data_IF_975796050376
#
_entry.id   IF_975796050376
#
_cell.length_a   1.000
_cell.length_b   1.000
_cell.length_c   1.000
_cell.angle_alpha   90.00
_cell.angle_beta   90.00
_cell.angle_gamma   90.00
#
_symmetry.space_group_name_H-M   'P 1'
#
loop_
_entity.id
_entity.type
_entity.pdbx_description
1 polymer ?
#
# COMPACT_ATOMS: atom_id res chain seq x y z
N UNK A 1 4.35 8.08 16.57
CA UNK A 1 4.89 8.13 15.06
C UNK A 1 6.22 7.51 15.42
N UNK A 2 7.18 8.84 15.41
CA UNK A 2 8.25 9.34 15.33
C UNK A 2 9.53 8.57 15.95
N UNK A 3 9.22 7.96 17.51
CA UNK A 3 9.97 7.10 18.45
C UNK A 3 9.81 5.49 17.76
N UNK A 4 8.71 5.14 17.15
CA UNK A 4 9.21 4.26 16.34
C UNK A 4 9.90 3.65 14.95
N UNK A 5 9.78 4.89 14.53
CA UNK A 5 10.90 5.07 13.45
C UNK A 5 12.16 4.89 13.64
N UNK A 6 12.57 6.13 14.71
CA UNK A 6 14.33 6.29 15.19
C UNK A 6 14.53 4.56 15.37
N UNK A 7 13.22 4.06 16.59
CA UNK A 7 14.20 2.77 17.07
C UNK A 7 14.37 1.86 15.84
N UNK A 8 12.87 1.53 14.29
CA UNK A 8 13.88 0.59 13.66
C UNK A 8 14.77 1.43 12.78
N UNK A 9 15.72 2.64 12.93
CA UNK A 9 16.74 3.12 12.49
C UNK A 9 17.80 2.17 13.09
N UNK A 10 17.88 2.24 14.79
CA UNK A 10 18.63 2.04 15.81
C UNK A 10 18.81 0.75 15.20
N UNK A 11 17.91 0.04 15.31
CA UNK A 11 17.92 -1.55 15.44
C UNK A 11 18.59 -1.70 14.53
N UNK A 12 18.27 -1.31 12.55
CA UNK A 12 18.68 -1.57 11.48
C UNK A 12 20.22 -1.41 11.26
N UNK A 13 20.69 -0.31 12.28
CA UNK A 13 22.34 -0.10 12.62
C UNK A 13 22.74 -0.47 13.39
N UNK A 14 21.98 -1.27 14.15
CA UNK A 14 22.83 -2.33 15.40
C UNK A 14 23.17 -3.81 14.70
N UNK A 15 21.80 -4.12 13.74
CA UNK A 15 22.03 -5.25 13.01
C UNK A 15 23.23 -5.10 11.90
N UNK A 16 23.82 -3.90 11.88
CA UNK A 16 25.05 -3.90 10.91
C UNK A 16 24.78 -3.66 9.57
N UNK A 17 23.43 -3.45 9.16
CA UNK A 17 22.61 -2.62 7.99
C UNK A 17 23.01 -1.34 7.63
N UNK A 18 23.71 -1.36 6.21
CA UNK A 18 23.67 0.24 5.82
C UNK A 18 22.98 1.05 5.28
N UNK A 19 21.62 0.32 4.74
CA UNK A 19 20.59 0.73 3.88
C UNK A 19 19.38 0.56 4.83
N UNK A 20 18.97 1.42 5.08
CA UNK A 20 17.13 1.05 5.58
C UNK A 20 16.42 1.32 4.30
N UNK A 21 15.38 0.51 3.84
CA UNK A 21 14.56 0.61 2.75
C UNK A 21 12.83 1.15 3.61
N UNK A 22 12.65 2.51 2.91
CA UNK A 22 11.07 2.75 3.82
C UNK A 22 10.10 2.40 2.84
N UNK A 23 10.46 2.07 1.39
CA UNK A 23 9.81 1.55 0.71
C UNK A 23 9.29 2.65 -0.40
N UNK A 24 8.32 2.36 -0.80
CA UNK A 24 7.72 3.20 -2.05
C UNK A 24 7.00 4.79 -1.29
N UNK A 25 7.11 5.77 -1.81
CA UNK A 25 6.31 7.08 -1.97
C UNK A 25 5.29 6.89 -2.46
N UNK A 26 4.64 6.58 -2.99
CA UNK A 26 3.37 6.01 -4.11
C UNK A 26 2.86 7.36 -4.30
N UNK A 27 4.24 8.00 -5.44
CA UNK A 27 3.70 9.96 -5.75
C UNK A 27 3.91 9.16 -6.86
N UNK A 28 3.78 10.34 -7.94
CA UNK A 28 4.08 10.50 -9.24
C UNK A 28 5.83 11.12 -9.23
N UNK A 29 6.49 11.11 -10.42
CA UNK A 29 7.72 11.20 -10.62
C UNK A 29 7.71 12.29 -11.61
N UNK A 30 8.48 13.61 -11.58
CA UNK A 30 9.08 14.11 -10.06
C UNK A 30 7.83 14.13 -8.92
N UNK A 31 8.10 14.06 -7.55
CA UNK A 31 7.00 14.16 -6.41
C UNK A 31 6.05 16.15 -6.75
N UNK A 32 4.94 15.74 -6.61
CA UNK A 32 4.34 16.82 -6.87
C UNK A 32 3.85 17.16 -5.81
N UNK A 33 3.55 18.02 -5.03
CA UNK A 33 2.60 18.26 -3.49
C UNK A 33 1.14 18.67 -3.68
N UNK A 34 0.41 18.66 -4.57
CA UNK A 34 -0.72 18.29 -5.11
C UNK A 34 -1.32 17.09 -5.21
N UNK A 35 -0.04 15.98 -5.32
CA UNK A 35 -0.46 14.71 -5.34
C UNK A 35 -0.94 14.36 -3.84
N UNK A 36 -2.04 13.00 -4.21
CA UNK A 36 -2.72 12.78 -2.96
C UNK A 36 -2.19 12.30 -1.58
N UNK A 37 -1.00 11.57 -1.96
CA UNK A 37 0.16 10.62 -1.53
C UNK A 37 1.22 11.33 -1.35
N UNK A 38 1.30 12.84 -1.27
CA UNK A 38 2.87 13.63 -1.34
C UNK A 38 3.32 13.49 0.29
N UNK A 39 2.06 13.58 1.20
CA UNK A 39 2.40 13.72 2.78
C UNK A 39 3.31 12.36 3.24
N UNK A 40 3.21 10.86 2.05
CA UNK A 40 4.18 10.17 2.59
C UNK A 40 5.77 10.18 1.95
N UNK A 41 5.84 11.00 0.73
CA UNK A 41 7.33 11.46 0.49
C UNK A 41 7.87 12.31 1.41
N UNK A 42 7.20 13.14 1.56
CA UNK A 42 6.99 14.10 2.67
C UNK A 42 7.71 13.83 4.08
N UNK A 43 7.08 12.94 4.48
CA UNK A 43 7.41 12.65 5.84
C UNK A 43 9.05 11.32 5.91
N UNK A 44 8.89 10.90 5.23
CA UNK A 44 10.21 9.87 4.44
C UNK A 44 11.35 11.04 4.57
N UNK A 45 11.38 11.63 3.59
CA UNK A 45 12.40 13.49 3.31
C UNK A 45 12.86 13.64 4.42
N UNK A 46 11.74 13.79 5.61
CA UNK A 46 12.08 14.65 6.77
C UNK A 46 12.56 13.39 7.65
N UNK A 47 12.39 12.32 7.79
CA UNK A 47 13.04 11.16 8.04
C UNK A 47 14.77 11.29 8.03
N UNK A 48 15.41 11.84 6.61
CA UNK A 48 16.51 11.36 6.10
C UNK A 48 16.73 10.72 5.10
N UNK A 49 15.79 10.08 4.50
CA UNK A 49 15.46 9.40 3.07
C UNK A 49 15.75 9.62 2.15
N UNK A 50 16.50 9.13 0.95
CA UNK A 50 16.77 9.74 -0.16
C UNK A 50 15.53 8.75 -1.22
N UNK A 51 14.85 9.78 -1.96
CA UNK A 51 14.27 9.37 -3.16
C UNK A 51 15.26 8.49 -4.50
N UNK A 52 15.06 7.30 -4.49
CA UNK A 52 15.91 6.74 -5.53
C UNK A 52 14.63 6.05 -6.27
N UNK A 53 14.73 6.33 -7.89
CA UNK A 53 14.20 6.07 -9.10
C UNK A 53 14.75 4.67 -9.34
N UNK A 54 13.86 3.37 -9.41
CA UNK A 54 14.36 2.11 -9.61
C UNK A 54 13.69 1.88 -10.87
N UNK A 55 14.35 1.38 -11.76
CA UNK A 55 13.86 0.48 -13.13
C UNK A 55 12.74 0.15 -12.93
N UNK A 56 11.97 0.67 -14.06
CA UNK A 56 10.65 -0.25 -14.21
C UNK A 56 10.15 -1.79 -13.70
N UNK A 57 9.22 -2.29 -14.31
CA UNK A 57 9.24 -3.45 -14.84
C UNK A 57 9.58 -3.64 -16.30
N UNK A 58 10.28 -4.49 -16.66
CA UNK A 58 10.49 -4.81 -17.39
C UNK A 58 10.10 -6.86 -18.08
N UNK A 59 8.99 -6.49 -18.88
CA UNK A 59 8.81 -8.09 -19.52
C UNK A 59 9.60 -8.43 -20.72
N UNK A 60 10.68 -9.64 -19.86
CA UNK A 60 10.78 -10.56 -21.21
C UNK A 60 9.70 -11.31 -22.36
N UNK A 61 9.48 -10.58 -23.49
CA UNK A 61 8.77 -11.09 -23.94
C UNK A 61 8.94 -12.72 -25.30
N UNK A 62 8.58 -13.56 -25.10
CA UNK A 62 8.84 -14.80 -25.72
C UNK A 62 8.26 -15.07 -27.05
N UNK A 63 7.04 -14.56 -26.76
CA UNK A 63 5.59 -15.11 -27.73
C UNK A 63 4.89 -13.37 -28.24
N UNK A 64 5.29 -12.74 -29.01
CA UNK A 64 4.81 -11.45 -28.98
C UNK A 64 3.14 -10.92 -29.47
N UNK A 65 2.61 -12.03 -29.74
CA UNK A 65 1.19 -12.20 -29.95
C UNK A 65 0.49 -12.17 -29.02
N UNK A 66 0.88 -13.65 -28.61
CA UNK A 66 -0.14 -14.32 -27.02
C UNK A 66 -0.06 -13.37 -26.21
N UNK A 67 1.44 -12.70 -25.89
CA UNK A 67 1.72 -11.36 -24.59
C UNK A 67 0.61 -10.12 -24.80
N UNK A 68 0.47 -9.35 -26.11
CA UNK A 68 -0.14 -8.35 -26.44
C UNK A 68 -1.90 -9.25 -25.99
N UNK A 69 -2.41 -10.23 -26.53
CA UNK A 69 -3.86 -10.47 -26.16
C UNK A 69 -3.66 -10.44 -24.92
N UNK A 70 -2.96 -11.09 -24.08
CA UNK A 70 -3.29 -11.23 -22.48
C UNK A 70 -2.83 -9.81 -21.91
N UNK A 71 -2.34 -9.02 -22.66
CA UNK A 71 -2.42 -7.77 -21.91
C UNK A 71 -3.38 -7.03 -22.33
N UNK A 72 -3.65 -7.32 -23.02
CA UNK A 72 -5.34 -6.22 -23.55
C UNK A 72 -6.50 -6.64 -23.11
N UNK A 73 -6.63 -7.86 -22.57
CA UNK A 73 -7.70 -9.00 -21.57
C UNK A 73 -7.40 -8.61 -20.45
N UNK A 74 -6.26 -8.32 -19.45
CA UNK A 74 -5.79 -8.41 -18.38
C UNK A 74 -6.26 -6.64 -18.34
N UNK A 75 -6.01 -6.18 -19.37
CA UNK A 75 -6.24 -4.44 -19.54
C UNK A 75 -7.82 -4.16 -19.03
N UNK A 76 -8.64 -4.98 -19.92
CA UNK A 76 -10.06 -4.83 -20.47
C UNK A 76 -10.73 -5.64 -18.78
N UNK A 77 -10.32 -6.67 -18.39
CA UNK A 77 -10.84 -7.51 -17.20
C UNK A 77 -10.75 -6.70 -16.03
N UNK A 78 -9.50 -6.32 -15.77
CA UNK A 78 -9.07 -5.28 -14.36
C UNK A 78 -9.58 -4.02 -14.53
N UNK A 79 -9.99 -3.55 -15.72
CA UNK A 79 -11.26 -2.18 -15.70
C UNK A 79 -12.56 -2.55 -15.10
N UNK A 80 -13.04 -3.77 -15.72
CA UNK A 80 -14.36 -3.46 -15.37
C UNK A 80 -14.63 -4.50 -14.08
N UNK A 81 -14.09 -5.53 -13.63
CA UNK A 81 -13.33 -6.17 -12.56
C UNK A 81 -13.59 -5.07 -11.58
N UNK A 82 -12.56 -3.86 -11.53
CA UNK A 82 -12.60 -2.94 -10.39
C UNK A 82 -13.83 -2.22 -10.07
N UNK A 83 -14.98 -1.82 -11.46
CA UNK A 83 -15.86 -1.50 -11.19
C UNK A 83 -16.70 -1.86 -10.88
N UNK A 84 -17.48 -2.87 -10.59
CA UNK A 84 -18.06 -4.32 -10.45
C UNK A 84 -17.62 -4.32 -9.00
N UNK A 85 -16.51 -4.72 -8.59
CA UNK A 85 -16.15 -4.90 -7.06
C UNK A 85 -16.42 -3.58 -6.44
N UNK A 86 -16.19 -2.65 -6.73
CA UNK A 86 -17.01 -1.40 -5.70
C UNK A 86 -18.55 -1.27 -5.65
N UNK A 87 -19.02 -1.70 -6.82
CA UNK A 87 -20.81 -1.65 -7.16
C UNK A 87 -20.93 -2.91 -6.17
N UNK A 88 -20.50 -3.88 -6.20
CA UNK A 88 -20.57 -4.64 -5.44
C UNK A 88 -20.32 -4.79 -3.64
N UNK A 89 -19.15 -3.78 -3.44
CA UNK A 89 -19.01 -3.64 -1.81
C UNK A 89 -20.13 -2.68 -1.63
N UNK A 90 -20.87 -1.37 -2.65
CA UNK A 90 -21.32 -0.88 -1.74
C UNK A 90 -22.98 -1.42 -1.24
N UNK A 91 -23.45 -2.04 -2.42
CA UNK A 91 -24.54 -3.00 -2.01
C UNK A 91 -24.70 -3.94 -1.01
N UNK A 92 -23.27 -4.29 -0.21
CA UNK A 92 -23.03 -5.87 0.76
C UNK A 92 -22.60 -4.49 1.61
N UNK A 93 -22.20 -3.80 1.79
CA UNK A 93 -22.13 -2.63 2.84
C UNK A 93 -23.31 -1.43 3.02
N UNK A 94 -24.09 -1.41 2.48
CA UNK A 94 -26.28 -1.48 2.19
C UNK A 94 -27.20 -2.34 3.08
N UNK A 95 -26.41 -4.04 3.38
CA UNK A 95 -26.96 -4.83 3.49
C UNK A 95 -26.87 -4.44 5.48
N UNK A 96 -28.34 -4.18 6.05
CA UNK A 96 -27.85 -4.04 7.65
C UNK A 96 -27.26 -5.30 8.07
N UNK A 97 -26.10 -5.16 8.85
CA UNK A 97 -25.28 -6.17 9.53
C UNK A 97 -26.18 -6.01 11.33
N UNK A 98 -27.27 -7.17 11.10
CA UNK A 98 -27.84 -7.55 11.85
C UNK A 98 -26.54 -7.67 12.93
N UNK A 99 -26.12 -6.56 13.61
CA UNK A 99 -25.08 -6.77 15.04
C UNK A 99 -25.50 -7.42 16.09
N UNK A 100 -26.00 -8.81 16.16
CA UNK A 100 -25.99 -9.51 17.91
C UNK A 100 -25.45 -9.01 18.54
N UNK A 101 -26.11 -7.63 19.85
CA UNK A 101 -24.87 -7.56 20.65
C UNK A 101 -24.64 -8.40 21.95
N UNK A 102 -23.56 -8.88 21.49
CA UNK A 102 -23.08 -9.87 22.69
C UNK A 102 -22.45 -8.72 24.01
N UNK A 103 -23.41 -8.80 25.05
CA UNK A 103 -22.98 -8.02 25.97
C UNK A 103 -21.35 -8.54 26.14
N UNK A 104 -20.31 -7.31 26.92
CA UNK A 104 -19.35 -7.82 27.76
C UNK A 104 -19.10 -8.23 28.88
N UNK A 105 -18.35 -9.93 29.14
CA UNK A 105 -18.61 -10.07 30.29
C UNK A 105 -18.16 -8.92 31.62
N UNK A 106 -18.27 -8.62 32.18
CA UNK A 106 -17.96 -7.61 33.41
C UNK A 106 -17.06 -7.96 34.09
N UNK A 107 -16.10 -7.20 33.75
CA UNK A 107 -14.48 -7.10 34.21
C UNK A 107 -14.72 -7.29 35.92
N UNK A 108 -14.80 -8.35 36.50
CA UNK A 108 -14.50 -8.68 37.86
C UNK A 108 -13.61 -9.80 38.02
N UNK A 109 -12.38 -9.38 39.01
CA UNK A 109 -11.16 -10.81 39.69
C UNK A 109 -10.35 -10.29 38.58
N UNK A 110 -9.11 -9.98 39.18
CA UNK A 110 -8.19 -9.98 39.14
C UNK A 110 -7.18 -8.63 40.32
N UNK A 111 -7.39 -9.08 41.76
CA UNK A 111 -6.79 -8.12 42.27
C UNK A 111 -5.25 -8.58 42.58
#
# INVERSE_FOLDING_TARGET
GDLMHWEWIRWARAAGSRVLDLGSSCTGIPPSPTHPNYGIYRFKTELGAKFCLYAGYYDRVYAPVTYRVARWLEGWALRNARRCAVRLQGVLRAVPRFRLRATPPSNLELA
#
